data_IF_194689993132
#
_entry.id   IF_194689993132
#
_cell.length_a   1.000
_cell.length_b   1.000
_cell.length_c   1.000
_cell.angle_alpha   90.00
_cell.angle_beta   90.00
_cell.angle_gamma   90.00
#
_symmetry.space_group_name_H-M   'P 1'
#
loop_
_entity.id
_entity.type
_entity.pdbx_description
1 polymer ?
#
# COMPACT_ATOMS: atom_id res chain seq x y z
N UNK A 1 -10.22 10.45 -12.06
CA UNK A 1 -10.88 11.30 -11.04
C UNK A 1 -10.22 12.44 -10.54
N UNK A 2 -10.77 13.41 -9.63
CA UNK A 2 -10.47 14.21 -9.06
C UNK A 2 -10.08 14.38 -7.27
N UNK A 3 -8.62 14.44 -7.21
CA UNK A 3 -8.33 14.26 -5.61
C UNK A 3 -8.76 15.73 -4.80
N UNK A 4 -9.82 15.66 -3.90
CA UNK A 4 -10.35 17.02 -2.86
C UNK A 4 -8.82 17.46 -2.27
N UNK A 5 -7.87 16.62 -1.75
CA UNK A 5 -6.64 16.57 -0.88
C UNK A 5 -6.06 15.23 -1.12
N UNK A 6 -4.93 15.27 -2.10
CA UNK A 6 -3.99 14.26 -2.54
C UNK A 6 -3.40 13.84 -1.42
N UNK A 7 -3.26 12.58 -0.42
CA UNK A 7 -1.97 12.26 -0.30
C UNK A 7 -0.51 12.32 -0.76
N UNK A 8 0.25 13.03 -0.11
CA UNK A 8 1.78 12.69 -0.82
C UNK A 8 2.39 12.07 1.03
N UNK A 9 3.53 11.26 -0.10
CA UNK A 9 4.81 10.83 0.89
C UNK A 9 6.32 11.60 0.71
N UNK A 10 7.16 11.39 1.40
CA UNK A 10 8.39 12.30 1.39
C UNK A 10 8.94 11.63 -0.48
N UNK A 11 9.29 12.82 -1.11
CA UNK A 11 10.58 12.38 -2.33
C UNK A 11 11.38 11.15 -2.19
N UNK A 12 12.53 11.17 -0.62
CA UNK A 12 13.06 10.11 -0.46
C UNK A 12 12.74 8.91 0.47
N UNK A 13 11.19 8.90 -0.49
CA UNK A 13 10.66 7.52 0.69
C UNK A 13 10.93 6.65 -0.55
N UNK A 14 11.42 5.52 -0.41
CA UNK A 14 11.95 4.07 -0.99
C UNK A 14 10.28 3.29 -1.81
N UNK A 15 9.75 3.70 -1.65
CA UNK A 15 7.91 3.45 -2.62
C UNK A 15 7.23 4.59 -2.95
N UNK A 16 8.07 5.62 -3.40
CA UNK A 16 7.28 7.16 -4.11
C UNK A 16 6.63 6.56 -4.74
N UNK A 17 7.14 6.30 -5.95
CA UNK A 17 7.02 6.06 -7.45
C UNK A 17 5.21 4.78 -6.84
N UNK A 18 5.42 3.78 -6.14
CA UNK A 18 4.85 2.95 -6.05
C UNK A 18 3.37 3.62 -5.31
N UNK A 19 3.64 4.50 -4.44
CA UNK A 19 2.43 4.97 -3.24
C UNK A 19 2.05 5.81 -4.51
N UNK A 20 2.13 6.37 -5.16
CA UNK A 20 1.66 7.66 -6.01
C UNK A 20 0.84 6.41 -7.59
N UNK A 21 1.60 5.21 -7.78
CA UNK A 21 1.01 4.32 -8.56
C UNK A 21 -0.23 4.06 -8.33
N UNK A 22 -0.10 3.42 -6.87
CA UNK A 22 -1.46 3.21 -6.04
C UNK A 22 -2.37 4.56 -5.93
N UNK A 23 -1.82 5.32 -5.82
CA UNK A 23 -3.11 6.58 -5.94
C UNK A 23 -3.97 6.76 -7.17
N UNK A 24 -3.32 6.39 -8.04
CA UNK A 24 -3.95 6.48 -9.74
C UNK A 24 -4.38 5.12 -10.16
N UNK A 25 -4.70 3.86 -9.43
CA UNK A 25 -5.25 2.86 -9.58
C UNK A 25 -6.54 3.21 -9.02
N UNK A 26 -7.79 2.44 -9.79
CA UNK A 26 -9.26 2.58 -9.59
C UNK A 26 -9.48 1.24 -7.84
N UNK A 27 -10.48 1.60 -7.59
CA UNK A 27 -11.08 0.90 -6.54
C UNK A 27 -11.01 -0.66 -6.68
N UNK A 28 -11.41 -1.56 -7.96
CA UNK A 28 -10.99 -2.60 -7.93
C UNK A 28 -9.80 -3.39 -8.00
N UNK A 29 -8.51 -2.47 -8.85
CA UNK A 29 -7.66 -2.66 -8.89
C UNK A 29 -6.37 -2.63 -7.47
N UNK A 30 -6.91 -1.40 -7.13
CA UNK A 30 -6.28 -1.44 -5.21
C UNK A 30 -6.29 -2.37 -4.55
N UNK A 31 -7.90 -3.11 -4.69
CA UNK A 31 -8.31 -3.87 -3.97
C UNK A 31 -7.82 -5.65 -3.80
N UNK A 32 -7.08 -5.26 -5.35
CA UNK A 32 -6.53 -6.85 -5.95
C UNK A 32 -5.09 -6.30 -5.51
N UNK A 33 -4.31 -5.35 -5.79
CA UNK A 33 -3.13 -4.86 -4.86
C UNK A 33 -3.14 -5.47 -3.51
N UNK A 34 -3.98 -4.56 -3.17
CA UNK A 34 -3.96 -5.01 -1.11
C UNK A 34 -4.30 -6.53 -0.96
N UNK A 35 -4.81 -7.24 -2.08
CA UNK A 35 -4.66 -9.03 -1.79
C UNK A 35 -3.81 -9.46 -1.86
N UNK A 36 -3.34 -9.17 -3.20
CA UNK A 36 -1.45 -9.69 -3.51
C UNK A 36 -0.40 -9.53 -2.30
N UNK A 37 -0.86 -8.32 -1.71
CA UNK A 37 0.78 -7.47 -1.08
C UNK A 37 -0.19 -8.45 0.46
N UNK A 38 -1.61 -8.88 0.83
CA UNK A 38 -1.47 -9.47 1.76
C UNK A 38 -1.77 -10.98 1.78
N UNK A 39 -1.29 -11.38 0.37
CA UNK A 39 -0.91 -13.17 0.17
C UNK A 39 0.53 -13.44 0.21
N UNK A 40 0.89 -12.37 -0.26
CA UNK A 40 2.69 -12.48 -0.11
C UNK A 40 3.73 -12.22 1.76
N UNK A 41 2.44 -11.41 2.12
CA UNK A 41 3.28 -11.00 3.85
C UNK A 41 2.36 -12.07 4.34
N UNK A 42 1.78 -13.06 4.57
CA UNK A 42 1.76 -14.52 4.83
C UNK A 42 2.18 -15.15 4.41
N UNK A 43 2.57 -15.27 3.20
CA UNK A 43 3.74 -16.26 2.77
C UNK A 43 5.23 -16.31 3.29
N UNK A 44 5.58 -15.10 3.06
CA UNK A 44 7.18 -14.19 4.02
C UNK A 44 6.69 -14.44 5.34
N UNK A 45 6.17 -13.99 6.26
CA UNK A 45 5.77 -14.93 7.17
C UNK A 45 5.93 -16.02 7.76
N UNK A 46 5.23 -16.65 7.26
CA UNK A 46 5.15 -18.31 7.14
C UNK A 46 6.64 -19.10 6.97
N UNK A 47 7.43 -18.21 5.82
CA UNK A 47 8.77 -18.45 5.60
C UNK A 47 9.82 -18.22 7.15
N UNK A 48 9.61 -17.02 7.25
CA UNK A 48 10.15 -16.71 8.50
C UNK A 48 10.09 -17.33 9.99
N UNK A 49 8.96 -17.59 9.99
CA UNK A 49 8.48 -18.55 11.15
C UNK A 49 9.42 -20.06 11.05
N UNK A 50 9.70 -20.40 9.80
CA UNK A 50 10.89 -21.66 9.11
C UNK A 50 11.85 -21.56 9.85
N UNK A 51 12.36 -20.42 9.26
CA UNK A 51 13.87 -19.87 8.94
C UNK A 51 14.51 -19.43 10.26
N UNK A 52 13.66 -18.74 10.94
CA UNK A 52 14.17 -17.98 12.35
C UNK A 52 14.94 -16.79 12.11
N UNK A 53 14.86 -16.37 10.90
CA UNK A 53 15.66 -15.04 10.82
C UNK A 53 14.88 -13.82 9.95
N UNK A 54 14.98 -12.94 10.27
CA UNK A 54 14.25 -11.75 9.85
C UNK A 54 15.65 -10.75 9.03
N UNK A 55 15.47 -10.50 7.57
CA UNK A 55 16.59 -9.50 6.54
C UNK A 55 15.83 -8.26 6.38
N UNK A 56 16.58 -7.84 5.63
CA UNK A 56 16.16 -5.90 5.71
C UNK A 56 14.91 -6.09 4.44
N UNK A 57 15.39 -7.08 3.57
CA UNK A 57 14.16 -7.06 2.74
C UNK A 57 13.17 -7.46 3.30
N UNK A 58 12.71 -8.23 3.82
CA UNK A 58 11.88 -8.46 4.98
C UNK A 58 10.77 -7.34 5.32
N UNK A 59 11.91 -6.34 5.97
CA UNK A 59 11.23 -5.11 6.64
C UNK A 59 10.47 -4.02 5.43
N UNK A 60 11.39 -4.17 4.29
CA UNK A 60 11.07 -3.34 3.04
C UNK A 60 9.94 -3.93 2.86
N UNK A 61 9.55 -5.17 2.21
CA UNK A 61 8.36 -5.51 2.11
C UNK A 61 7.25 -5.49 2.71
N UNK A 62 7.22 -5.51 3.99
CA UNK A 62 6.43 -4.93 4.91
C UNK A 62 5.80 -3.67 4.87
N UNK A 63 6.73 -2.50 4.85
CA UNK A 63 6.34 -1.46 4.82
C UNK A 63 5.80 -1.21 2.83
N UNK A 64 6.25 -1.78 2.37
CA UNK A 64 5.41 -1.87 0.75
C UNK A 64 4.24 -2.15 0.90
N UNK A 65 3.74 -3.28 1.61
CA UNK A 65 2.42 -3.98 1.77
C UNK A 65 1.53 -2.83 2.92
N UNK A 66 2.36 -2.05 3.88
CA UNK A 66 1.53 -1.04 4.61
C UNK A 66 0.96 0.21 3.51
N UNK A 67 1.93 0.66 2.39
CA UNK A 67 1.60 1.58 1.45
C UNK A 67 0.28 1.25 0.86
N UNK A 68 0.10 -0.16 0.47
CA UNK A 68 -1.49 -0.07 0.03
C UNK A 68 -2.39 -0.29 0.64
N UNK A 69 -2.31 -0.50 1.87
CA UNK A 69 -3.92 -0.46 2.62
C UNK A 69 -3.74 1.55 3.28
N UNK A 70 -2.72 2.04 3.42
CA UNK A 70 -2.68 3.50 3.89
C UNK A 70 -3.25 4.33 2.69
N UNK A 71 -3.31 3.77 1.50
CA UNK A 71 -3.56 4.48 0.23
C UNK A 71 -5.22 4.02 0.00
N UNK A 72 -5.42 3.19 0.41
CA UNK A 72 -6.55 2.68 0.59
C UNK A 72 -7.62 3.43 1.38
N UNK A 73 -6.84 3.79 2.57
CA UNK A 73 -7.60 4.21 3.73
C UNK A 73 -7.85 5.83 3.38
N UNK A 74 -6.93 6.50 2.37
CA UNK A 74 -6.72 7.81 2.42
C UNK A 74 -7.93 7.71 0.90
N UNK A 75 -7.90 6.82 0.04
CA UNK A 75 -8.66 7.33 -1.20
C UNK A 75 -10.24 6.78 -0.70
N UNK A 76 -10.76 5.88 -0.37
CA UNK A 76 -11.76 5.77 -0.04
C UNK A 76 -12.58 5.89 1.21
N UNK A 77 -11.80 6.12 2.55
CA UNK A 77 -12.06 5.82 3.92
C UNK A 77 -12.17 7.14 4.67
N UNK A 78 -10.95 7.73 4.35
CA UNK A 78 -10.81 9.22 5.17
C UNK A 78 -11.93 10.13 4.45
N UNK A 79 -12.26 11.10 5.17
CA UNK A 79 -13.34 11.76 4.39
C UNK A 79 -12.49 13.14 3.72
N UNK A 80 -11.72 13.58 4.42
CA UNK A 80 -10.76 15.01 4.26
C UNK A 80 -9.82 14.64 2.57
N UNK A 81 -9.62 13.77 2.49
CA UNK A 81 -9.32 12.92 1.08
C UNK A 81 -9.73 12.27 -0.12
N UNK A 82 -11.27 12.03 0.62
CA UNK A 82 -12.59 11.35 -0.01
C UNK A 82 -12.46 11.25 -1.58
N UNK A 83 -12.47 10.40 -2.42
CA UNK A 83 -12.93 11.18 -3.65
C UNK A 83 -14.24 11.06 -4.04
N UNK A 84 -14.75 11.93 -4.39
CA UNK A 84 -16.25 12.19 -3.84
C UNK A 84 -16.76 11.89 -5.89
N UNK A 85 -17.32 10.47 -5.96
CA UNK A 85 -17.72 9.87 -7.00
C UNK A 85 -19.09 11.04 -7.73
N UNK A 86 -18.45 11.71 -8.80
CA UNK A 86 -19.06 12.44 -9.66
C UNK A 86 -20.32 11.26 -10.60
#
# INVERSE_FOLDING_TARGET
MKWENRPSISESHPFKEEYDRLLDLDRDELLMEIKSHIDDYFEMKSKREQLGKLNVNDLLTEQWHKNSIETFYWKFINKDTKVKDL
#
